data_IF_605613316426
#
_entry.id   IF_605613316426
#
_cell.length_a   1.000
_cell.length_b   1.000
_cell.length_c   1.000
_cell.angle_alpha   90.00
_cell.angle_beta   90.00
_cell.angle_gamma   90.00
#
_symmetry.space_group_name_H-M   'P 1'
#
loop_
_entity.id
_entity.type
_entity.pdbx_description
1 polymer ?
#
# COMPACT_ATOMS: atom_id res chain seq x y z
N UNK A 1 14.92 -5.17 -21.01
CA UNK A 1 14.08 -6.12 -20.78
C UNK A 1 12.74 -6.00 -22.01
N UNK A 2 12.65 -6.57 -22.75
CA UNK A 2 11.12 -6.92 -24.12
C UNK A 2 9.80 -6.39 -22.90
N UNK A 3 8.96 -5.22 -22.77
CA UNK A 3 8.03 -5.19 -22.27
C UNK A 3 6.98 -6.20 -22.98
N UNK A 4 6.91 -7.49 -22.21
CA UNK A 4 5.62 -8.16 -22.73
C UNK A 4 4.34 -7.25 -22.71
N UNK A 5 4.00 -7.23 -23.63
CA UNK A 5 2.38 -6.15 -23.91
C UNK A 5 1.58 -7.25 -23.55
N UNK A 6 1.13 -6.48 -22.40
CA UNK A 6 -0.33 -7.24 -22.24
C UNK A 6 -1.26 -7.78 -23.07
N UNK A 7 -1.45 -8.57 -23.86
CA UNK A 7 -2.68 -8.97 -24.61
C UNK A 7 -4.25 -8.53 -24.05
N UNK A 8 -5.31 -8.45 -25.04
CA UNK A 8 -6.70 -8.09 -24.07
C UNK A 8 -7.41 -9.30 -23.03
N UNK A 9 -6.74 -10.27 -23.54
CA UNK A 9 -7.05 -11.42 -22.29
C UNK A 9 -6.13 -11.44 -21.22
N UNK A 10 -4.74 -11.33 -21.56
CA UNK A 10 -4.39 -10.75 -20.24
C UNK A 10 -4.92 -9.32 -19.51
N UNK A 11 -5.27 -8.57 -19.88
CA UNK A 11 -6.20 -7.63 -19.05
C UNK A 11 -7.25 -7.73 -18.49
N UNK A 12 -8.10 -8.92 -19.12
CA UNK A 12 -9.33 -9.47 -18.61
C UNK A 12 -8.97 -10.09 -17.21
N UNK A 13 -7.88 -11.11 -17.58
CA UNK A 13 -7.43 -12.33 -16.43
C UNK A 13 -7.18 -11.10 -15.17
N UNK A 14 -6.24 -9.99 -15.22
CA UNK A 14 -6.00 -8.85 -13.94
C UNK A 14 -7.22 -8.16 -13.58
N UNK A 15 -8.14 -7.77 -14.69
CA UNK A 15 -9.08 -7.12 -13.87
C UNK A 15 -10.19 -8.04 -12.99
N UNK A 16 -10.42 -9.55 -13.34
CA UNK A 16 -11.20 -10.31 -12.83
C UNK A 16 -10.28 -10.14 -11.64
N UNK A 17 -9.40 -10.57 -11.40
CA UNK A 17 -8.40 -10.98 -10.27
C UNK A 17 -8.64 -9.40 -9.64
N UNK A 18 -8.49 -8.49 -9.82
CA UNK A 18 -8.79 -7.44 -9.01
C UNK A 18 -10.01 -7.22 -8.44
N UNK A 19 -11.00 -7.11 -9.26
CA UNK A 19 -12.18 -7.46 -8.34
C UNK A 19 -12.61 -8.53 -7.63
N UNK A 20 -11.64 -9.45 -7.86
CA UNK A 20 -11.96 -10.86 -6.68
C UNK A 20 -10.55 -12.05 -7.19
N UNK A 21 -9.63 -11.72 -6.21
CA UNK A 21 -8.75 -12.42 -5.58
C UNK A 21 -8.49 -13.92 -5.53
N UNK A 22 -10.07 -14.18 -5.18
CA UNK A 22 -10.33 -15.74 -4.99
C UNK A 22 -11.11 -16.62 -5.85
N UNK A 23 -11.38 -16.00 -7.12
CA UNK A 23 -11.34 -16.79 -8.24
C UNK A 23 -10.76 -18.13 -8.41
N UNK A 24 -11.62 -19.12 -8.30
CA UNK A 24 -10.16 -20.27 -9.18
C UNK A 24 -9.95 -20.15 -10.20
N UNK A 25 -8.80 -21.14 -10.65
CA UNK A 25 -8.85 -20.91 -11.87
C UNK A 25 -9.87 -21.49 -13.02
N UNK A 26 -10.81 -22.54 -13.04
CA UNK A 26 -11.94 -22.71 -13.39
C UNK A 26 -12.77 -21.62 -13.46
N UNK A 27 -13.24 -20.93 -12.92
CA UNK A 27 -14.13 -19.65 -12.43
C UNK A 27 -13.63 -18.56 -13.44
N UNK A 28 -12.30 -18.38 -13.26
CA UNK A 28 -11.19 -17.53 -14.01
C UNK A 28 -11.14 -17.42 -15.38
N UNK A 29 -10.97 -19.29 -15.80
CA UNK A 29 -11.00 -19.25 -17.35
C UNK A 29 -12.35 -18.88 -17.70
N UNK A 30 -13.31 -19.55 -17.29
CA UNK A 30 -14.81 -19.22 -18.05
C UNK A 30 -14.95 -17.66 -17.70
N UNK A 31 -15.25 -17.00 -16.69
CA UNK A 31 -15.18 -15.43 -17.51
C UNK A 31 -14.37 -14.61 -18.31
N UNK A 32 -13.04 -15.68 -18.49
CA UNK A 32 -12.13 -14.67 -19.82
C UNK A 32 -12.15 -15.25 -20.91
N UNK A 33 -13.12 -16.38 -21.09
CA UNK A 33 -13.56 -17.55 -22.63
C UNK A 33 -12.32 -18.11 -22.96
N UNK A 34 -11.50 -18.78 -21.72
CA UNK A 34 -10.45 -19.92 -22.19
C UNK A 34 -11.20 -21.04 -21.08
N UNK A 35 -10.34 -22.27 -21.68
CA UNK A 35 -9.91 -23.53 -20.95
C UNK A 35 -9.17 -23.52 -19.90
N UNK A 36 -8.98 -24.06 -18.65
CA UNK A 36 -8.07 -23.89 -17.41
C UNK A 36 -6.83 -24.05 -17.67
N UNK A 37 -6.91 -24.68 -18.43
CA UNK A 37 -4.83 -25.09 -18.80
C UNK A 37 -4.15 -23.57 -19.43
N UNK A 38 -4.58 -23.58 -20.29
CA UNK A 38 -4.26 -22.16 -20.82
C UNK A 38 -4.42 -20.67 -20.20
N UNK A 39 -5.46 -21.08 -19.22
CA UNK A 39 -6.11 -19.62 -18.16
C UNK A 39 -4.70 -19.57 -17.21
N UNK A 40 -4.72 -20.88 -16.55
CA UNK A 40 -3.28 -20.99 -15.58
C UNK A 40 -2.39 -20.86 -16.29
N UNK A 41 -1.62 -20.90 -17.25
CA UNK A 41 -0.18 -21.12 -17.95
C UNK A 41 -0.23 -19.13 -18.31
N UNK A 42 -1.21 -18.25 -17.99
CA UNK A 42 -1.48 -16.89 -18.06
C UNK A 42 -1.27 -16.41 -16.96
N UNK A 43 -1.78 -16.79 -16.24
CA UNK A 43 -1.69 -16.41 -14.57
C UNK A 43 -0.57 -16.53 -14.32
N UNK A 44 0.17 -17.38 -14.23
CA UNK A 44 1.42 -17.88 -13.66
C UNK A 44 2.51 -17.13 -14.75
N UNK A 45 2.58 -16.84 -15.92
CA UNK A 45 3.23 -16.01 -16.62
C UNK A 45 3.05 -14.42 -15.70
N UNK A 46 2.11 -13.90 -15.79
CA UNK A 46 2.02 -12.24 -14.99
C UNK A 46 2.40 -12.24 -13.89
N UNK A 47 2.54 -13.87 -13.03
CA UNK A 47 3.19 -13.46 -11.21
C UNK A 47 4.39 -13.65 -12.06
N UNK A 48 4.79 -14.27 -12.92
CA UNK A 48 6.42 -14.43 -13.17
C UNK A 48 6.78 -12.94 -13.70
N UNK A 49 6.21 -12.63 -14.52
CA UNK A 49 6.64 -11.41 -15.40
C UNK A 49 6.47 -10.42 -14.27
N UNK A 50 5.83 -10.10 -13.05
CA UNK A 50 6.01 -8.90 -11.90
C UNK A 50 4.62 -8.21 -12.04
N UNK A 51 3.72 -8.66 -13.62
CA UNK A 51 2.47 -8.08 -13.25
C UNK A 51 1.43 -8.33 -12.21
N UNK A 52 1.36 -9.09 -11.71
CA UNK A 52 1.01 -9.42 -10.34
C UNK A 52 1.89 -10.01 -9.71
N UNK A 53 1.89 -8.87 -8.22
CA UNK A 53 2.28 -9.26 -7.26
C UNK A 53 2.45 -9.82 -6.24
N UNK A 54 1.25 -9.83 -5.75
CA UNK A 54 0.72 -10.77 -4.99
C UNK A 54 -0.75 -10.70 -4.50
N UNK A 55 -1.22 -11.16 -3.76
CA UNK A 55 -2.50 -11.20 -3.56
C UNK A 55 -3.08 -10.72 -1.96
N UNK A 56 -3.29 -10.29 -1.33
CA UNK A 56 -3.54 -9.38 -0.12
C UNK A 56 -4.94 -9.86 0.36
N UNK A 57 -5.11 -9.83 1.11
CA UNK A 57 -6.63 -9.55 2.02
C UNK A 57 -6.57 -8.78 2.50
N UNK A 58 -8.03 -7.79 1.88
CA UNK A 58 -8.05 -6.22 2.28
C UNK A 58 -8.98 -6.61 3.80
N UNK A 59 -8.46 -6.49 4.98
CA UNK A 59 -9.03 -6.69 6.30
C UNK A 59 -10.14 -4.96 6.70
N UNK A 60 -10.71 -5.25 7.41
CA UNK A 60 -11.90 -4.02 8.80
C UNK A 60 -10.97 -3.72 9.51
N UNK A 61 -10.54 -2.81 8.81
CA UNK A 61 -9.39 -2.30 10.96
C UNK A 61 -10.56 -1.67 11.89
N UNK A 62 -11.77 -1.29 11.85
CA UNK A 62 -12.21 -1.01 13.07
C UNK A 62 -12.35 -2.41 13.60
N UNK A 63 -12.29 -3.47 12.82
CA UNK A 63 -12.92 -5.04 13.74
C UNK A 63 -11.94 -5.75 14.01
N UNK A 64 -10.33 -5.34 13.77
CA UNK A 64 -8.87 -5.25 14.20
C UNK A 64 -8.86 -4.17 15.68
N UNK A 65 -9.64 -3.86 15.61
CA UNK A 65 -9.31 -2.68 16.98
C UNK A 65 -8.67 -1.33 16.28
N UNK A 66 -8.30 -1.46 15.09
CA UNK A 66 -7.65 -0.35 14.74
C UNK A 66 -8.52 0.74 13.98
N UNK A 67 -9.05 2.05 15.29
CA UNK A 67 -10.23 2.92 15.09
C UNK A 67 -9.77 4.11 14.61
N UNK A 68 -8.58 3.93 14.75
CA UNK A 68 -7.62 5.24 14.21
C UNK A 68 -7.00 5.78 12.97
N UNK A 69 -6.57 6.36 12.07
CA UNK A 69 -5.86 6.12 10.73
C UNK A 69 -5.67 8.08 10.44
N UNK A 70 -4.71 8.36 10.33
CA UNK A 70 -3.87 9.93 10.51
C UNK A 70 -2.95 9.66 8.75
N UNK A 71 -3.13 10.48 7.97
CA UNK A 71 -2.05 11.07 7.09
C UNK A 71 -1.14 12.32 7.86
N UNK A 72 0.38 11.69 7.66
CA UNK A 72 1.30 13.11 8.58
C UNK A 72 2.60 13.09 7.44
N UNK A 73 2.09 14.79 7.25
CA UNK A 73 3.30 15.08 6.59
C UNK A 73 4.59 15.18 7.23
N UNK A 74 6.17 14.60 6.78
CA UNK A 74 7.20 14.89 7.55
C UNK A 74 7.93 15.50 6.64
N UNK A 75 8.80 16.67 6.92
CA UNK A 75 9.96 17.53 7.04
C UNK A 75 10.88 16.53 7.73
N UNK A 76 12.16 16.04 6.26
CA UNK A 76 13.37 15.57 7.32
C UNK A 76 14.91 16.65 7.30
N UNK A 77 15.41 16.53 7.84
CA UNK A 77 16.78 16.94 7.67
C UNK A 77 17.51 16.92 6.53
N UNK A 78 17.95 17.44 5.62
CA UNK A 78 18.92 17.07 4.46
C UNK A 78 18.45 16.51 3.66
N UNK A 79 18.83 16.39 2.37
CA UNK A 79 18.14 16.20 1.20
C UNK A 79 19.39 14.62 0.70
N UNK A 80 19.94 14.37 1.27
CA UNK A 80 21.58 13.11 0.93
C UNK A 80 20.54 12.01 0.28
N UNK A 81 20.69 11.44 -0.90
CA UNK A 81 19.80 10.08 -1.09
C UNK A 81 20.23 9.05 0.44
N UNK A 82 21.32 9.13 1.32
CA UNK A 82 21.66 8.00 2.30
C UNK A 82 20.92 8.46 3.47
N UNK A 83 20.19 9.45 3.50
CA UNK A 83 19.48 9.78 5.07
C UNK A 83 18.14 9.45 4.28
N UNK A 84 17.84 10.37 3.58
CA UNK A 84 16.77 9.81 2.96
C UNK A 84 15.76 8.39 2.98
N UNK A 85 16.84 7.54 2.55
CA UNK A 85 16.72 6.24 2.32
C UNK A 85 17.20 5.13 3.96
N UNK A 86 17.99 5.64 4.84
CA UNK A 86 17.85 5.63 5.87
C UNK A 86 16.77 5.81 6.70
N UNK A 87 15.87 6.82 6.54
CA UNK A 87 14.28 7.47 7.26
C UNK A 87 13.39 6.51 7.11
N UNK A 88 13.09 6.11 5.57
CA UNK A 88 12.17 5.37 5.06
C UNK A 88 12.42 3.93 5.47
N UNK A 89 13.53 3.26 5.82
CA UNK A 89 13.47 2.05 6.31
C UNK A 89 13.87 1.79 7.63
N UNK A 90 13.69 3.16 8.21
CA UNK A 90 13.31 3.20 10.07
C UNK A 90 11.36 3.19 10.10
N UNK A 91 11.30 3.94 9.34
CA UNK A 91 9.63 4.15 9.52
C UNK A 91 8.62 2.79 8.89
N UNK A 92 9.13 2.49 8.11
CA UNK A 92 8.93 1.13 7.13
C UNK A 92 8.82 0.28 7.97
N UNK A 93 9.47 0.24 9.42
CA UNK A 93 9.53 -0.97 10.11
C UNK A 93 8.86 -0.93 11.41
N UNK A 94 8.18 0.36 11.73
CA UNK A 94 7.05 0.60 12.58
C UNK A 94 5.79 0.25 12.33
N UNK A 95 5.47 -0.84 13.39
CA UNK A 95 4.12 -1.42 13.26
C UNK A 95 2.72 -0.53 12.71
N UNK A 96 2.83 1.06 13.39
CA UNK A 96 1.88 2.11 13.29
C UNK A 96 1.95 2.66 11.63
N UNK A 97 3.08 2.30 10.98
CA UNK A 97 3.00 2.87 9.69
C UNK A 97 2.95 1.94 8.62
N UNK A 98 1.31 2.26 8.12
CA UNK A 98 0.96 1.25 6.81
C UNK A 98 1.54 1.97 5.56
N UNK A 99 1.75 3.20 5.21
CA UNK A 99 2.56 3.53 4.42
C UNK A 99 3.73 4.59 4.30
N UNK A 100 4.61 4.46 3.54
CA UNK A 100 5.62 6.00 3.37
C UNK A 100 5.87 6.43 1.89
N UNK A 101 5.28 7.60 1.59
CA UNK A 101 5.52 8.16 -0.02
C UNK A 101 6.31 9.33 0.48
N UNK A 102 7.13 9.03 -0.87
CA UNK A 102 7.83 10.61 -1.33
C UNK A 102 6.98 11.46 -1.98
N UNK A 103 6.52 12.50 -1.38
CA UNK A 103 6.02 13.66 -2.17
C UNK A 103 6.55 14.84 -2.09
N UNK A 104 5.94 15.76 -3.02
CA UNK A 104 6.70 17.20 -3.65
C UNK A 104 5.66 18.02 -2.86
N UNK A 105 6.46 19.31 -2.48
CA UNK A 105 5.65 20.06 -2.15
C UNK A 105 6.23 20.68 -0.49
N UNK A 106 5.32 20.97 0.35
CA UNK A 106 5.14 21.29 1.71
C UNK A 106 6.57 20.18 2.95
N UNK A 107 5.87 18.92 2.37
CA UNK A 107 6.41 17.56 3.05
C UNK A 107 7.55 16.81 1.98
N UNK A 108 8.50 16.38 2.55
CA UNK A 108 9.13 15.31 1.82
C UNK A 108 8.77 14.05 2.10
N UNK A 109 7.96 13.66 2.70
CA UNK A 109 7.34 12.48 2.75
C UNK A 109 5.73 12.34 3.47
N UNK A 110 4.54 11.65 3.18
CA UNK A 110 3.57 11.35 3.88
C UNK A 110 3.42 10.12 4.16
N UNK A 111 2.89 9.76 5.57
CA UNK A 111 2.95 8.34 6.16
C UNK A 111 1.70 8.27 6.34
N UNK A 112 1.30 7.10 6.32
CA UNK A 112 -0.68 6.52 6.74
C UNK A 112 -0.03 5.66 7.91
N UNK A 113 -1.22 7.03 8.89
CA UNK A 113 -0.53 6.10 10.08
C UNK A 113 -1.70 5.53 10.54
N UNK A 114 -1.45 4.00 11.30
CA UNK A 114 -3.22 3.20 11.84
C UNK A 114 -3.29 2.75 13.24
N UNK A 115 -3.84 2.92 13.96
CA UNK A 115 -3.81 3.07 15.80
C UNK A 115 -5.07 2.96 16.01
N UNK A 116 -4.85 1.95 17.26
CA UNK A 116 -6.04 1.74 18.20
C UNK A 116 -7.28 3.36 18.28
N UNK A 117 -6.57 4.50 18.93
CA UNK A 117 -6.99 4.99 19.17
C UNK A 117 -6.44 6.58 19.18
N UNK A 118 -6.85 7.90 19.69
CA UNK A 118 -5.94 9.17 19.37
C UNK A 118 -5.04 8.75 20.44
N UNK A 119 -4.74 8.56 21.43
CA UNK A 119 -3.65 8.48 22.44
C UNK A 119 -2.63 7.76 22.14
N UNK A 120 -2.76 6.18 20.76
CA UNK A 120 -1.60 5.78 20.79
C UNK A 120 -0.67 6.82 19.42
N UNK A 121 -1.88 7.57 18.68
CA UNK A 121 -1.20 8.11 17.75
C UNK A 121 -0.59 9.23 18.40
N UNK A 122 -0.75 10.15 19.17
CA UNK A 122 -0.18 11.03 20.29
C UNK A 122 1.06 10.53 20.79
N UNK A 123 1.50 8.74 21.22
CA UNK A 123 2.41 8.34 21.95
C UNK A 123 3.16 7.88 20.41
N UNK A 124 3.12 7.65 19.33
CA UNK A 124 3.68 7.43 18.38
C UNK A 124 4.28 8.66 17.87
N UNK A 125 3.66 9.69 17.62
CA UNK A 125 4.27 11.22 17.28
C UNK A 125 5.63 11.66 18.12
N UNK A 126 5.27 11.23 19.92
CA UNK A 126 6.21 12.21 21.09
C UNK A 126 7.39 11.17 21.07
N UNK A 127 7.13 9.62 21.47
CA UNK A 127 7.62 8.99 22.00
C UNK A 127 8.81 8.49 20.50
N UNK A 128 8.13 7.96 19.62
CA UNK A 128 9.13 7.19 18.11
C UNK A 128 9.48 8.50 17.09
N UNK A 129 8.36 9.33 16.55
CA UNK A 129 8.99 9.96 15.22
C UNK A 129 9.41 11.16 15.38
N UNK A 130 9.07 11.91 16.80
CA UNK A 130 9.43 13.38 16.93
C UNK A 130 11.12 12.71 17.10
N UNK A 131 11.28 11.32 17.64
CA UNK A 131 12.58 11.39 18.50
C UNK A 131 13.27 10.92 17.37
N UNK A 132 13.43 10.65 16.00
CA UNK A 132 14.16 10.91 14.93
C UNK A 132 15.07 12.09 14.69
N UNK A 133 16.65 12.08 14.63
CA UNK A 133 16.90 13.08 14.48
C UNK A 133 16.83 13.81 13.05
N UNK A 134 16.73 12.98 12.21
CA UNK A 134 16.18 13.71 10.62
C UNK A 134 14.81 13.88 10.66
N UNK A 135 13.96 14.05 11.60
CA UNK A 135 12.85 14.71 11.47
C UNK A 135 12.48 15.92 11.78
N UNK A 136 12.40 17.04 11.18
CA UNK A 136 12.79 18.20 11.35
C UNK A 136 11.52 19.26 11.58
N UNK A 137 10.10 18.49 10.95
CA UNK A 137 8.83 18.82 10.93
C UNK A 137 7.79 18.37 10.74
N UNK A 138 6.85 17.84 11.56
CA UNK A 138 5.64 17.35 11.21
C UNK A 138 4.41 18.19 10.85
N UNK A 139 3.66 18.14 10.08
CA UNK A 139 2.20 18.44 9.78
C UNK A 139 1.41 17.53 9.37
N UNK A 140 0.09 17.77 10.10
CA UNK A 140 -1.23 17.01 10.17
C UNK A 140 -1.60 17.58 9.22
N UNK A 141 -2.38 16.38 8.40
CA UNK A 141 -3.83 16.74 7.52
C UNK A 141 -4.40 15.76 7.73
N UNK A 142 -5.55 15.86 8.58
CA UNK A 142 -6.89 15.89 8.87
C UNK A 142 -7.35 15.22 7.73
N UNK A 143 -7.50 13.89 7.32
CA UNK A 143 -8.40 13.14 6.35
C UNK A 143 -9.34 12.46 7.34
N UNK A 144 -10.63 13.34 7.27
CA UNK A 144 -11.84 13.04 8.15
C UNK A 144 -11.95 11.36 7.49
N UNK A 145 -11.74 10.05 7.75
CA UNK A 145 -12.20 8.77 7.67
C UNK A 145 -12.84 8.50 5.78
N UNK A 146 -11.93 8.04 4.94
CA UNK A 146 -12.88 7.74 4.07
C UNK A 146 -14.56 7.20 4.48
N UNK A 147 -15.12 7.33 4.11
CA UNK A 147 -16.93 6.98 3.99
C UNK A 147 -16.17 6.41 2.66
N UNK A 148 -15.71 4.73 3.04
CA UNK A 148 -16.23 3.49 2.13
C UNK A 148 -17.31 3.48 1.25
N UNK A 149 -17.25 4.73 -0.08
CA UNK A 149 -18.20 3.87 -0.95
C UNK A 149 -17.83 2.80 -1.70
N UNK A 150 -18.28 1.93 -1.57
CA UNK A 150 -18.19 0.53 -2.33
C UNK A 150 -19.04 1.34 -3.73
N UNK A 151 -17.43 1.04 -4.73
CA UNK A 151 -17.99 0.83 -6.00
C UNK A 151 -18.02 -0.27 -6.27
#
# INVERSE_FOLDING_TARGET
MPKCELDAIDRRIVTELQANARLSNIELADRVGLSPSPCLRRVRRLEQDGYIDGYRASLRRSRLGLGFSAFLGVKINGHANEQALSFERTVVDMPEVVACHLVSGEADYLLEIVVPELEDYQRFLVDKLLNLPIVRAVSYTHLTLPTNREV
#
